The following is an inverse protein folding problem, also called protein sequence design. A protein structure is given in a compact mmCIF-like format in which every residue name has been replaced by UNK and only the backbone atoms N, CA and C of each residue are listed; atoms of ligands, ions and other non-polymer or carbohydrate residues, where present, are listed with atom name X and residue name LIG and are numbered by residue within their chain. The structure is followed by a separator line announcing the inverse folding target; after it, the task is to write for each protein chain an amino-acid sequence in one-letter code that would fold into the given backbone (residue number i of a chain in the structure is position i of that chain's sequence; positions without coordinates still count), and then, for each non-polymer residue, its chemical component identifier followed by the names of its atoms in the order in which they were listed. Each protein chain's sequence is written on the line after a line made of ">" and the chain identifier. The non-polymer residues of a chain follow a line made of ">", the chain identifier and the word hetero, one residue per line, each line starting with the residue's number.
data_IF_162130961326
#
_entry.id   IF_162130961326
#
_cell.length_a   1.000
_cell.length_b   1.000
_cell.length_c   1.000
_cell.angle_alpha   90.00
_cell.angle_beta   90.00
_cell.angle_gamma   90.00
#
_symmetry.space_group_name_H-M   'P 1'
#
loop_
_entity.id
_entity.type
_entity.pdbx_description
1 polymer ?
#
# COMPACT_ATOMS: atom_id res chain seq x y z
N UNK A 1 10.18 -1.72 -8.35
CA UNK A 1 9.32 -0.90 -8.96
C UNK A 1 8.24 -2.31 -8.02
N UNK A 2 7.21 -1.38 -8.01
CA UNK A 2 6.18 -2.22 -6.41
C UNK A 2 4.54 -1.79 -7.10
N UNK A 3 3.97 -3.11 -7.31
CA UNK A 3 2.44 -2.70 -8.06
C UNK A 3 1.27 -3.23 -6.67
N UNK A 4 0.53 -1.95 -6.36
CA UNK A 4 -0.40 -2.03 -5.57
C UNK A 4 -2.00 -2.28 -6.25
N UNK A 5 -2.19 -3.11 -5.20
CA UNK A 5 -3.67 -4.00 -5.75
C UNK A 5 -4.62 -3.98 -4.57
N UNK A 6 -5.89 -4.01 -5.09
CA UNK A 6 -7.11 -4.31 -4.21
C UNK A 6 -7.44 -5.67 -4.08
N UNK A 7 -7.67 -6.18 -2.48
CA UNK A 7 -7.71 -7.10 -1.90
C UNK A 7 -9.29 -7.85 -2.19
N UNK A 8 -10.30 -6.74 -2.52
CA UNK A 8 -11.35 -6.72 -2.76
C UNK A 8 -11.97 -7.56 -4.24
N UNK A 9 -11.27 -6.70 -4.95
CA UNK A 9 -11.63 -7.50 -6.65
C UNK A 9 -10.17 -7.80 -7.54
N UNK A 10 -9.33 -7.88 -6.83
CA UNK A 10 -8.00 -8.02 -7.39
C UNK A 10 -8.00 -7.07 -8.17
N UNK A 11 -8.16 -6.11 -8.39
CA UNK A 11 -7.74 -5.04 -9.63
C UNK A 11 -6.49 -4.26 -8.89
N UNK A 12 -6.11 -3.77 -9.86
CA UNK A 12 -4.88 -3.34 -10.05
C UNK A 12 -4.88 -1.53 -9.49
N UNK A 13 -4.46 -1.29 -8.08
CA UNK A 13 -4.80 0.16 -7.98
C UNK A 13 -3.35 1.24 -8.99
N UNK A 14 -2.94 0.80 -9.21
CA UNK A 14 -1.52 1.23 -9.63
C UNK A 14 0.33 0.67 -9.44
N UNK A 15 1.23 1.64 -9.59
CA UNK A 15 2.42 1.49 -9.37
C UNK A 15 3.00 2.46 -8.93
N UNK A 16 4.12 1.91 -7.58
CA UNK A 16 4.77 2.98 -6.74
C UNK A 16 6.07 3.01 -6.63
N UNK A 17 6.80 3.71 -6.23
CA UNK A 17 8.56 3.68 -5.99
C UNK A 17 8.85 2.45 -5.17
N UNK A 18 10.03 1.56 -4.73
CA UNK A 18 10.54 1.36 -3.37
C UNK A 18 10.43 2.33 -2.25
N UNK A 19 10.86 3.23 -2.70
CA UNK A 19 10.62 4.50 -1.58
C UNK A 19 9.46 4.55 -0.56
N UNK A 20 8.13 4.59 -1.56
CA UNK A 20 6.73 4.87 -0.84
C UNK A 20 6.78 3.99 -0.43
N UNK A 21 7.22 2.11 -0.66
CA UNK A 21 6.68 1.01 -0.48
C UNK A 21 7.66 1.07 1.28
N UNK A 22 8.73 1.47 1.28
CA UNK A 22 9.38 1.65 2.62
C UNK A 22 8.69 2.73 3.49
N UNK A 23 8.11 3.21 3.03
CA UNK A 23 7.64 4.81 4.04
C UNK A 23 6.29 3.56 4.19
N UNK A 24 5.36 2.81 3.56
CA UNK A 24 4.47 2.37 3.82
C UNK A 24 4.58 1.10 4.73
N UNK A 25 5.58 0.36 4.50
CA UNK A 25 6.44 -0.50 5.64
C UNK A 25 6.56 0.06 6.89
N UNK A 26 7.15 1.39 6.87
CA UNK A 26 7.65 1.94 7.85
C UNK A 26 6.55 2.78 8.70
N UNK A 27 5.72 3.18 8.38
CA UNK A 27 4.85 3.76 8.30
C UNK A 27 3.42 2.98 9.12
N UNK A 28 3.18 1.87 8.81
CA UNK A 28 2.23 0.36 8.94
C UNK A 28 3.14 -0.29 9.75
N UNK A 29 4.16 -0.27 10.16
CA UNK A 29 5.14 -0.94 11.71
C UNK A 29 4.65 -2.59 10.92
N UNK A 30 4.63 -2.44 9.33
CA UNK A 30 4.99 -4.37 9.11
C UNK A 30 5.99 -5.53 9.54
N UNK A 31 5.41 -5.97 10.76
CA UNK A 31 5.88 -6.55 12.02
C UNK A 31 6.56 -7.86 11.12
N UNK A 32 6.40 -8.57 9.84
CA UNK A 32 6.45 -9.89 9.14
C UNK A 32 6.88 -9.65 7.46
N UNK A 33 7.67 -9.82 6.98
CA UNK A 33 7.67 -9.52 5.72
C UNK A 33 6.87 -10.44 4.73
N UNK A 34 5.93 -11.19 5.19
CA UNK A 34 4.85 -12.10 4.92
C UNK A 34 3.73 -11.78 4.68
N UNK A 35 3.78 -10.37 5.60
CA UNK A 35 2.25 -9.77 5.52
C UNK A 35 2.24 -8.40 4.82
N UNK A 36 2.08 -8.76 3.07
CA UNK A 36 2.09 -7.78 1.93
C UNK A 36 0.54 -7.08 2.25
N UNK A 37 -0.17 -7.45 2.81
CA UNK A 37 -1.63 -6.66 3.11
C UNK A 37 -1.68 -5.78 4.00
N UNK A 38 -2.47 -4.76 3.84
CA UNK A 38 -2.20 -3.61 4.71
C UNK A 38 -4.03 -2.73 4.51
N UNK A 39 -4.43 -2.35 5.92
CA UNK A 39 -5.77 -1.84 6.27
C UNK A 39 -5.50 -0.77 5.89
N UNK A 40 -5.89 0.46 5.34
CA UNK A 40 -5.93 1.56 4.63
C UNK A 40 -7.31 2.35 5.02
N UNK A 41 -7.01 3.17 5.78
CA UNK A 41 -8.39 3.90 5.80
C UNK A 41 -8.24 5.61 5.67
N UNK A 42 -9.00 6.25 6.36
CA UNK A 42 -8.95 8.27 5.95
C UNK A 42 -8.00 8.40 6.43
N UNK A 43 -7.85 7.99 7.89
CA UNK A 43 -6.74 8.53 8.91
C UNK A 43 -5.49 7.94 8.64
N UNK A 44 -5.26 6.67 8.26
CA UNK A 44 -4.01 6.25 7.77
C UNK A 44 -3.46 6.55 6.22
N UNK A 45 -4.55 7.31 5.61
CA UNK A 45 -4.28 8.14 4.26
C UNK A 45 -3.75 9.27 4.37
N UNK A 46 -3.88 9.86 6.08
CA UNK A 46 -3.72 11.57 6.35
C UNK A 46 -2.41 11.10 7.18
N UNK A 47 -2.14 10.35 8.02
CA UNK A 47 -1.12 9.96 8.35
C UNK A 47 0.41 9.79 7.55
N UNK A 48 -0.02 8.82 6.28
CA UNK A 48 1.08 8.62 5.22
C UNK A 48 1.29 9.80 4.49
N UNK A 49 0.29 11.26 4.64
CA UNK A 49 0.81 12.37 3.96
C UNK A 49 1.70 12.92 4.75
N UNK A 50 0.99 12.83 6.14
CA UNK A 50 2.27 13.63 7.39
C UNK A 50 3.50 12.74 7.33
N UNK A 51 3.74 11.97 7.02
CA UNK A 51 5.21 11.36 7.17
C UNK A 51 5.73 11.40 5.31
N UNK A 52 5.28 12.18 4.26
CA UNK A 52 5.85 12.47 3.44
C UNK A 52 5.39 11.58 2.46
N UNK A 53 4.65 11.03 2.57
CA UNK A 53 4.41 9.95 1.41
C UNK A 53 3.64 10.77 -0.02
N UNK A 54 4.11 10.29 -1.06
CA UNK A 54 4.58 10.71 -2.56
C UNK A 54 2.81 11.21 -2.74
N UNK A 55 3.02 12.28 -3.41
CA UNK A 55 1.48 13.08 -4.00
C UNK A 55 0.32 11.31 -4.57
N UNK A 56 1.52 10.96 -5.66
CA UNK A 56 1.15 10.19 -6.34
C UNK A 56 0.35 8.64 -5.41
N UNK A 57 1.20 8.31 -4.55
CA UNK A 57 1.24 7.33 -3.86
C UNK A 57 -0.92 7.78 -2.85
N UNK A 58 -0.55 8.74 -2.28
CA UNK A 58 -1.79 9.60 -1.85
C UNK A 58 -2.54 9.45 -2.67
N UNK A 59 -3.25 9.94 -3.76
CA UNK A 59 -3.92 10.22 -5.21
C UNK A 59 -4.59 8.84 -5.52
N UNK A 60 -3.51 7.85 -5.58
CA UNK A 60 -4.33 6.30 -6.15
C UNK A 60 -4.88 5.80 -4.78
N UNK A 61 -4.83 5.84 -3.36
CA UNK A 61 -4.74 5.27 -2.54
C UNK A 61 -6.58 5.93 -1.87
N UNK A 62 -6.20 7.40 -2.52
CA UNK A 62 -7.64 8.12 -2.07
C UNK A 62 -8.20 7.65 -3.27
N UNK A 63 -8.33 7.52 -4.70
CA UNK A 63 -9.25 7.40 -5.76
C UNK A 63 -9.42 6.03 -5.63
N UNK A 64 -8.77 4.82 -5.13
CA UNK A 64 -9.19 3.38 -4.36
C UNK A 64 -10.47 3.16 -3.29
N UNK A 65 -10.23 4.17 -2.39
CA UNK A 65 -11.05 4.71 -1.34
C UNK A 65 -12.34 5.11 -1.81
N UNK A 66 -12.26 6.13 -2.99
CA UNK A 66 -13.41 6.58 -2.83
C UNK A 66 -14.66 6.51 -1.95
N UNK A 67 -15.61 6.10 -2.03
CA UNK A 67 -16.69 6.41 -1.30
C UNK A 67 -16.51 5.09 -0.41
N UNK A 68 -15.53 4.35 -0.22
CA UNK A 68 -15.34 3.27 1.01
C UNK A 68 -15.26 4.02 2.02
N UNK A 69 -15.05 3.42 3.46
CA UNK A 69 -14.75 3.75 4.68
C UNK A 69 -13.07 3.61 4.80
N UNK A 70 -12.81 2.23 3.99
CA UNK A 70 -11.66 1.90 3.86
C UNK A 70 -11.35 0.69 3.04
N UNK A 71 -10.39 0.42 3.00
CA UNK A 71 -9.74 -0.27 2.12
C UNK A 71 -8.63 -1.57 2.34
N UNK A 72 -9.25 -2.76 1.80
CA UNK A 72 -7.80 -3.88 2.04
C UNK A 72 -7.06 -3.99 1.17
N UNK A 73 -5.39 -3.21 0.41
CA UNK A 73 -4.41 -3.34 0.07
C UNK A 73 -3.50 -4.18 0.37
N UNK A 74 -3.05 -4.20 -0.88
CA UNK A 74 -1.47 -5.54 -0.92
C UNK A 74 -0.79 -4.90 -2.17
N UNK A 75 0.85 -5.23 -1.70
CA UNK A 75 1.77 -5.03 -2.69
C UNK A 75 2.29 -5.97 -3.17
N UNK A 76 2.64 -6.01 -4.87
CA UNK A 76 3.64 -7.39 -5.45
C UNK A 76 5.22 -6.69 -5.67
N UNK A 77 5.97 -7.03 -5.19
CA UNK A 77 7.38 -6.68 -6.10
C UNK A 77 7.54 -7.36 -6.69
N UNK A 78 8.71 -7.21 -8.16
CA UNK A 78 9.23 -8.45 -8.83
C UNK A 78 10.42 -9.08 -7.81
N UNK A 79 10.59 -8.76 -6.95
CA UNK A 79 11.68 -9.84 -5.76
C UNK A 79 11.17 -10.45 -4.76
N UNK A 80 9.73 -10.28 -4.28
CA UNK A 80 8.71 -10.94 -3.42
C UNK A 80 8.70 -12.18 -4.18
N UNK A 81 9.02 -12.99 -5.02
CA UNK A 81 9.19 -14.24 -4.56
C UNK A 81 9.92 -14.64 -3.19
N UNK A 82 8.57 -15.43 -2.84
CA UNK A 82 8.69 -15.69 -1.08
C UNK A 82 9.85 -16.69 -0.90
N UNK A 83 10.49 -16.15 0.19
CA UNK A 83 11.47 -17.42 0.67
C UNK A 83 10.68 -18.93 1.18
N UNK A 84 10.55 -19.73 -0.07
CA UNK A 84 10.11 -21.05 0.00
C UNK A 84 11.19 -21.65 1.31
N UNK A 85 10.69 -21.63 2.98
CA UNK A 85 11.24 -22.75 3.77
C UNK A 85 10.56 -23.85 3.53
#
# INVERSE_FOLDING_TARGET
>A
MVDLYLSEDDSKIGSITEEDLALLIDCLEEEDTEDTDYYIDRDTLAYLKEEGASAELVAMLENALSDRAAIDVYYLTEDATAPEE
#
